data_IF_011793565474
#
_entry.id   IF_011793565474
#
_cell.length_a   1.000
_cell.length_b   1.000
_cell.length_c   1.000
_cell.angle_alpha   90.00
_cell.angle_beta   90.00
_cell.angle_gamma   90.00
#
_symmetry.space_group_name_H-M   'P 1'
#
loop_
_entity.id
_entity.type
_entity.pdbx_description
1 polymer ?
#
# COMPACT_ATOMS: atom_id res chain seq x y z
N UNK A 1 61.90 25.37 -2.52
CA UNK A 1 61.59 24.63 -1.64
C UNK A 1 60.31 24.53 -1.31
N UNK A 2 59.73 23.62 -0.36
CA UNK A 2 58.21 22.82 -0.32
C UNK A 2 57.90 23.50 1.13
N UNK A 3 56.89 24.33 1.00
CA UNK A 3 55.82 24.34 2.20
C UNK A 3 54.32 24.04 2.05
N UNK A 4 54.12 23.22 2.63
CA UNK A 4 52.45 22.67 2.44
C UNK A 4 51.95 22.31 3.40
N UNK A 5 50.69 23.32 3.41
CA UNK A 5 49.72 24.15 4.57
C UNK A 5 48.15 22.93 3.89
N UNK A 6 47.85 22.26 4.81
CA UNK A 6 46.69 21.64 4.74
C UNK A 6 45.56 22.53 5.38
N UNK A 7 44.87 23.17 4.83
CA UNK A 7 43.99 23.74 5.25
C UNK A 7 42.53 22.55 4.67
N UNK A 8 41.70 22.82 5.88
CA UNK A 8 40.42 21.94 6.38
C UNK A 8 39.48 21.82 5.73
N UNK A 9 39.10 20.46 4.75
CA UNK A 9 37.74 20.40 4.11
C UNK A 9 36.47 20.33 5.82
N UNK A 10 35.96 21.60 5.37
CA UNK A 10 35.17 21.07 6.60
C UNK A 10 33.27 21.31 5.78
N UNK A 11 33.59 20.31 5.58
CA UNK A 11 32.01 19.38 4.63
C UNK A 11 31.19 19.83 6.69
N UNK A 12 30.06 20.39 6.28
CA UNK A 12 29.00 20.36 7.09
C UNK A 12 28.08 19.79 7.32
N UNK A 13 28.58 18.27 7.67
CA UNK A 13 27.20 17.71 7.65
C UNK A 13 26.43 17.64 8.63
N UNK A 14 25.47 19.04 8.07
CA UNK A 14 23.72 18.66 8.72
C UNK A 14 23.15 17.26 8.79
N UNK A 15 23.52 17.19 10.22
CA UNK A 15 23.20 15.89 10.84
C UNK A 15 21.26 16.17 10.99
N UNK A 16 20.85 15.48 9.14
CA UNK A 16 19.82 14.77 9.32
C UNK A 16 19.59 13.76 10.28
N UNK A 17 18.77 14.14 11.70
CA UNK A 17 18.76 13.11 12.62
C UNK A 17 17.48 12.26 11.85
N UNK A 18 18.03 11.08 11.11
CA UNK A 18 17.45 9.77 10.90
C UNK A 18 17.69 8.91 12.46
N UNK A 19 16.38 9.76 13.07
CA UNK A 19 15.83 8.52 14.03
C UNK A 19 15.85 7.46 13.50
N UNK A 20 16.09 6.42 13.67
CA UNK A 20 15.50 5.27 13.63
C UNK A 20 14.38 4.80 13.61
N UNK A 21 13.75 5.32 12.50
CA UNK A 21 12.51 4.48 12.48
C UNK A 21 12.55 3.07 12.18
N UNK A 22 12.48 2.38 13.33
CA UNK A 22 13.17 0.89 13.89
C UNK A 22 12.04 0.29 13.47
N UNK A 23 11.56 -1.21 14.08
CA UNK A 23 10.60 -2.20 13.42
C UNK A 23 9.71 -1.40 14.82
N UNK A 24 9.78 -1.24 15.81
CA UNK A 24 8.93 -0.87 16.74
C UNK A 24 7.88 0.03 16.25
N UNK A 25 8.41 1.04 15.53
CA UNK A 25 7.45 2.14 15.04
C UNK A 25 7.09 1.84 13.59
N UNK A 26 7.28 0.61 12.66
CA UNK A 26 6.28 0.15 11.91
C UNK A 26 5.09 -0.88 13.07
N UNK A 27 5.54 -1.07 13.55
CA UNK A 27 4.86 -1.96 15.12
C UNK A 27 3.77 -1.14 15.58
N UNK A 28 4.20 -0.28 15.56
CA UNK A 28 2.95 0.97 16.27
C UNK A 28 2.13 1.63 15.05
N UNK A 29 2.66 1.87 14.02
CA UNK A 29 1.67 2.22 12.89
C UNK A 29 1.02 0.75 12.37
N UNK A 30 1.03 -0.39 11.93
CA UNK A 30 0.42 -1.06 12.17
C UNK A 30 -0.74 -1.67 12.83
N UNK A 31 -0.56 -1.57 13.86
CA UNK A 31 -1.34 -1.73 15.85
C UNK A 31 -2.29 -0.59 15.48
N UNK A 32 -2.13 0.84 14.66
CA UNK A 32 -3.42 1.67 14.50
C UNK A 32 -4.19 1.13 12.94
N UNK A 33 -3.54 0.74 11.94
CA UNK A 33 -3.68 0.67 11.12
C UNK A 33 -4.65 -0.74 11.29
N UNK A 34 -4.22 -1.58 12.02
CA UNK A 34 -5.33 -2.71 12.42
C UNK A 34 -6.73 -2.13 13.18
N UNK A 35 -6.55 -1.35 14.67
CA UNK A 35 -7.52 -0.97 15.18
C UNK A 35 -8.73 0.15 13.98
N UNK A 36 -7.49 0.68 13.52
CA UNK A 36 -9.05 1.31 12.19
C UNK A 36 -9.62 0.41 11.29
N UNK A 37 -8.65 -1.08 11.03
CA UNK A 37 -9.38 -1.47 9.93
C UNK A 37 -10.96 -2.29 10.89
N UNK A 38 -10.56 -2.61 12.15
CA UNK A 38 -11.73 -3.66 12.97
C UNK A 38 -13.04 -1.98 13.30
N UNK A 39 -12.57 -0.87 12.99
CA UNK A 39 -13.56 -0.02 13.35
C UNK A 39 -13.79 0.28 11.98
N UNK A 40 -13.80 -0.01 11.19
CA UNK A 40 -14.13 0.13 9.34
C UNK A 40 -13.69 1.66 8.75
N UNK A 41 -13.09 2.17 9.93
CA UNK A 41 -12.09 3.06 8.97
C UNK A 41 -10.70 2.88 8.25
N UNK A 42 -11.50 2.45 6.96
CA UNK A 42 -10.09 2.06 6.01
C UNK A 42 -9.43 2.87 5.29
N UNK A 43 -10.00 4.05 5.38
CA UNK A 43 -8.67 5.11 4.86
C UNK A 43 -7.68 4.93 6.01
N UNK A 44 -7.83 5.47 7.21
CA UNK A 44 -6.93 4.93 8.51
C UNK A 44 -5.93 3.61 8.47
N UNK A 45 -6.65 2.63 8.09
CA UNK A 45 -5.86 1.51 7.99
C UNK A 45 -4.82 1.14 6.81
N UNK A 46 -5.46 2.19 5.89
CA UNK A 46 -4.42 2.05 4.44
C UNK A 46 -3.17 3.23 4.93
N UNK A 47 -3.61 4.28 5.43
CA UNK A 47 -2.35 4.66 5.80
C UNK A 47 -1.21 4.09 6.98
N UNK A 48 -1.98 3.91 7.86
CA UNK A 48 -1.29 3.03 9.50
C UNK A 48 -0.34 1.82 8.41
N UNK A 49 -1.11 1.11 7.28
CA UNK A 49 -0.49 -0.06 7.31
C UNK A 49 0.18 0.20 6.24
N UNK A 50 0.66 1.16 5.51
CA UNK A 50 1.35 1.83 4.25
C UNK A 50 2.97 2.67 4.94
N UNK A 51 2.38 3.04 6.37
CA UNK A 51 3.43 3.95 6.74
C UNK A 51 4.05 2.21 7.51
N UNK A 52 3.68 1.24 8.04
CA UNK A 52 4.19 0.15 8.54
C UNK A 52 5.21 -0.72 7.89
N UNK A 53 4.70 -0.43 6.19
CA UNK A 53 5.25 -1.44 5.37
C UNK A 53 6.75 -0.20 4.47
N UNK A 54 6.28 0.79 4.36
CA UNK A 54 7.20 1.68 4.31
C UNK A 54 8.92 1.69 5.31
N UNK A 55 8.35 1.77 6.80
CA UNK A 55 9.42 1.16 7.49
C UNK A 55 9.82 -0.21 7.99
N UNK A 56 9.40 -1.28 7.44
CA UNK A 56 9.46 -2.27 7.66
C UNK A 56 8.61 -3.37 6.59
N UNK A 57 9.26 -3.19 5.35
CA UNK A 57 8.08 -4.20 4.30
C UNK A 57 8.42 -5.20 4.41
N UNK A 58 7.18 -5.76 4.90
CA UNK A 58 6.69 -7.15 4.56
C UNK A 58 5.46 -7.61 3.69
N UNK A 59 5.51 -8.95 3.11
CA UNK A 59 4.70 -8.90 2.54
C UNK A 59 3.02 -9.28 2.70
N UNK A 60 2.88 -9.23 3.89
CA UNK A 60 1.47 -9.55 4.57
C UNK A 60 1.27 -8.26 4.73
N UNK A 61 2.06 -7.23 5.15
CA UNK A 61 0.93 -5.76 4.54
C UNK A 61 0.67 -5.60 3.52
N UNK A 62 0.79 -5.55 2.57
CA UNK A 62 0.76 -5.49 0.83
C UNK A 62 -0.90 -6.29 1.41
N UNK A 63 -0.98 -7.61 1.65
CA UNK A 63 -2.13 -7.82 1.46
C UNK A 63 -3.37 -7.22 2.78
N UNK A 64 -2.66 -6.99 3.72
CA UNK A 64 -3.34 -5.71 4.65
C UNK A 64 -4.12 -4.65 4.44
N UNK A 65 -3.38 -3.76 3.34
CA UNK A 65 -3.49 -2.49 2.50
C UNK A 65 -4.60 -2.63 1.43
N UNK A 66 -4.46 -4.39 0.19
CA UNK A 66 -5.46 -4.34 -0.14
C UNK A 66 -6.57 -4.97 0.03
N UNK A 67 -6.68 -5.29 1.25
CA UNK A 67 -7.95 -5.98 2.02
C UNK A 67 -8.91 -4.69 2.37
N UNK A 68 -7.88 -3.53 3.24
CA UNK A 68 -8.22 -2.39 3.20
C UNK A 68 -9.19 -1.13 2.31
N UNK A 69 -8.43 -1.69 1.51
CA UNK A 69 -8.94 -1.08 0.15
C UNK A 69 -9.89 -1.56 -0.92
N UNK A 70 -9.79 -2.73 -0.52
CA UNK A 70 -11.54 -3.68 -0.87
C UNK A 70 -12.45 -3.84 -0.08
N UNK A 71 -12.27 -3.49 1.09
CA UNK A 71 -13.16 -2.89 2.02
C UNK A 71 -13.98 -1.44 1.67
N UNK A 72 -12.74 -0.34 1.75
CA UNK A 72 -13.14 0.82 0.90
C UNK A 72 -14.18 1.18 -0.03
N UNK A 73 -14.10 -0.04 -1.19
CA UNK A 73 -14.51 -0.03 -2.43
C UNK A 73 -13.49 0.25 -3.28
N UNK A 74 -12.70 0.60 -3.09
CA UNK A 74 -11.40 1.34 -4.23
C UNK A 74 -10.73 -0.12 -4.36
N UNK A 75 -11.72 -0.94 -5.51
CA UNK A 75 -11.24 -1.97 -6.45
C UNK A 75 -10.09 -1.92 -7.20
N UNK A 76 -9.72 -0.98 -7.35
CA UNK A 76 -8.57 -0.57 -8.59
C UNK A 76 -7.17 -0.65 -7.63
N UNK A 77 -7.50 -0.01 -6.39
CA UNK A 77 -6.14 -0.05 -5.84
C UNK A 77 -5.92 -1.09 -4.52
N UNK A 78 -7.01 -1.75 -4.37
CA UNK A 78 -6.83 -3.54 -3.60
C UNK A 78 -6.62 -4.30 -5.25
N UNK A 79 -6.84 -4.37 -6.09
CA UNK A 79 -6.43 -4.88 -7.29
C UNK A 79 -4.59 -5.05 -7.33
N UNK A 80 -4.14 -3.70 -7.20
CA UNK A 80 -2.44 -2.95 -7.22
C UNK A 80 -2.17 -3.33 -6.38
N UNK A 81 -2.12 -3.41 -4.58
CA UNK A 81 -1.80 -4.39 -3.80
C UNK A 81 -1.67 -5.59 -3.54
N UNK A 82 -2.91 -6.52 -3.91
CA UNK A 82 -2.77 -8.11 -4.04
C UNK A 82 -1.89 -8.63 -5.25
N UNK A 83 -1.59 -7.30 -6.52
CA UNK A 83 -0.72 -8.02 -7.31
C UNK A 83 0.87 -8.00 -6.88
N UNK A 84 1.15 -6.78 -6.03
CA UNK A 84 1.97 -6.54 -5.74
C UNK A 84 2.65 -7.37 -4.57
N UNK A 85 1.49 -7.99 -3.70
CA UNK A 85 1.69 -9.04 -2.94
C UNK A 85 2.14 -10.51 -3.48
N UNK A 86 1.47 -10.35 -4.47
CA UNK A 86 2.00 -11.77 -5.54
C UNK A 86 3.63 -12.07 -6.03
N UNK A 87 4.02 -10.30 -6.40
CA UNK A 87 5.38 -10.91 -7.21
C UNK A 87 6.48 -10.72 -5.61
N UNK A 88 5.69 -11.05 -4.38
CA UNK A 88 6.99 -10.96 -3.37
C UNK A 88 6.83 -13.19 -3.14
N UNK A 89 5.99 -13.46 -3.96
CA UNK A 89 6.43 -14.96 -3.77
C UNK A 89 5.70 -15.45 -2.77
N UNK A 90 4.30 -14.85 -1.99
CA UNK A 90 3.91 -15.93 -1.72
C UNK A 90 3.67 -17.71 -1.68
N UNK A 91 3.27 -18.35 -0.83
CA UNK A 91 3.22 -19.83 -0.81
C UNK A 91 1.96 -20.63 -1.80
N UNK A 92 1.78 -21.33 -2.82
CA UNK A 92 1.12 -21.57 -2.86
C UNK A 92 -0.48 -21.50 -3.22
N UNK A 93 -0.48 -21.81 -1.48
CA UNK A 93 -1.85 -21.13 -1.00
C UNK A 93 -2.54 -20.27 -1.13
N UNK A 94 -1.65 -19.14 -0.52
CA UNK A 94 -2.07 -18.11 -0.32
C UNK A 94 -2.06 -17.25 -1.95
N UNK A 95 -1.18 -17.86 -2.80
CA UNK A 95 -1.00 -17.17 -4.53
C UNK A 95 -2.94 -17.61 -5.03
N UNK A 96 -3.33 -19.23 -5.02
CA UNK A 96 -4.27 -19.30 -5.09
C UNK A 96 -5.86 -18.62 -4.61
N UNK A 97 -5.21 -18.04 -3.13
CA UNK A 97 -6.65 -17.61 -2.32
C UNK A 97 -6.49 -15.78 -3.26
N UNK A 98 -5.46 -15.07 -3.32
CA UNK A 98 -4.99 -14.25 -4.10
C UNK A 98 -6.06 -13.63 -5.29
N UNK A 99 -5.23 -14.82 -6.49
CA UNK A 99 -5.81 -15.37 -7.73
C UNK A 99 -7.17 -15.13 -7.72
N UNK A 100 -7.78 -16.09 -6.99
CA UNK A 100 -9.00 -16.11 -6.81
C UNK A 100 -9.91 -14.58 -6.93
N UNK A 101 -9.32 -14.11 -5.61
CA UNK A 101 -10.16 -12.55 -5.00
C UNK A 101 -9.25 -11.77 -6.46
N UNK A 102 -8.40 -11.49 -6.97
CA UNK A 102 -7.96 -10.79 -8.35
C UNK A 102 -9.14 -10.57 -9.39
N UNK A 103 -9.50 -12.20 -9.18
CA UNK A 103 -10.45 -12.48 -10.80
C UNK A 103 -12.00 -12.17 -10.79
N UNK A 104 -12.30 -12.18 -9.11
CA UNK A 104 -13.36 -11.93 -8.70
C UNK A 104 -13.63 -10.26 -8.67
N UNK A 105 -12.55 -9.53 -7.86
CA UNK A 105 -12.63 -7.82 -8.25
C UNK A 105 -12.44 -7.60 -9.65
N UNK A 106 -11.78 -8.34 -10.70
CA UNK A 106 -12.29 -7.48 -11.61
C UNK A 106 -12.97 -7.95 -12.55
N UNK A 107 -13.94 -8.94 -12.34
CA UNK A 107 -15.47 -9.16 -12.62
C UNK A 107 -16.13 -7.94 -11.89
N UNK A 108 -16.00 -7.97 -10.86
CA UNK A 108 -17.13 -6.55 -10.37
C UNK A 108 -16.67 -5.14 -10.80
N UNK A 109 -15.56 -4.92 -11.38
CA UNK A 109 -14.72 -3.56 -11.53
C UNK A 109 -15.46 -3.81 -13.28
N UNK A 110 -15.29 -4.59 -13.78
CA UNK A 110 -15.89 -4.96 -15.24
C UNK A 110 -17.36 -4.55 -15.59
N UNK A 111 -18.35 -5.53 -14.40
CA UNK A 111 -19.33 -5.33 -14.59
C UNK A 111 -20.02 -3.76 -14.14
N UNK A 112 -19.58 -3.19 -13.18
CA UNK A 112 -19.55 -2.02 -12.92
C UNK A 112 -19.48 -0.97 -14.21
N UNK A 113 -18.10 -1.10 -14.87
CA UNK A 113 -18.04 0.11 -16.19
C UNK A 113 -19.18 -0.28 -17.35
N UNK A 114 -19.57 -1.11 -17.01
CA UNK A 114 -20.82 -1.70 -18.14
C UNK A 114 -22.39 -1.06 -17.68
N UNK A 115 -21.86 -1.36 -16.38
CA UNK A 115 -23.16 -0.25 -15.86
C UNK A 115 -23.00 1.05 -15.89
N UNK A 116 -22.33 1.38 -15.62
CA UNK A 116 -21.98 3.19 -15.99
C UNK A 116 -22.35 3.48 -17.27
N UNK A 117 -21.70 2.65 -18.18
CA UNK A 117 -21.79 2.86 -19.70
C UNK A 117 -23.44 2.91 -20.27
N UNK A 118 -24.20 2.22 -19.70
CA UNK A 118 -25.65 1.79 -19.65
C UNK A 118 -26.59 2.92 -18.96
N UNK A 119 -26.07 3.13 -18.14
CA UNK A 119 -26.91 4.31 -16.73
C UNK A 119 -26.97 5.23 -18.02
N UNK A 120 -25.60 5.76 -18.82
CA UNK A 120 -25.58 7.03 -19.49
C UNK A 120 -25.85 6.81 -21.41
N UNK A 121 -26.11 5.47 -21.60
CA UNK A 121 -26.76 5.53 -22.72
C UNK A 121 -28.33 5.21 -22.87
N UNK A 122 -28.99 5.21 -22.16
CA UNK A 122 -30.47 5.28 -22.24
C UNK A 122 -30.81 6.92 -23.00
N UNK A 123 -31.40 6.44 -24.10
CA UNK A 123 -31.45 7.80 -24.98
C UNK A 123 -33.05 8.73 -24.89
N UNK A 124 -32.51 9.89 -23.83
CA UNK A 124 -33.36 11.12 -23.40
C UNK A 124 -34.19 11.47 -24.77
N UNK A 125 -35.53 10.86 -24.89
CA UNK A 125 -36.42 11.39 -26.35
C UNK A 125 -36.38 10.34 -27.20
N UNK A 126 -37.39 9.53 -27.00
CA UNK A 126 -38.10 9.15 -28.25
C UNK A 126 -39.35 8.90 -27.83
#
# INVERSE_FOLDING_TARGET
MRQLTPAIISIVLLGSSLALAGPEEAKAHFERGAEAYKEARYEEAIDGFSKAYAEDPKPILLYNIAQAYERLGDTSNALRAYRDFLREGPSDEDRRVIETRIRNLEKRLQARGLQQLSIFAEPVGA
#
